data_IF_294161378652
#
_entry.id   IF_294161378652
#
_cell.length_a   1.000
_cell.length_b   1.000
_cell.length_c   1.000
_cell.angle_alpha   90.00
_cell.angle_beta   90.00
_cell.angle_gamma   90.00
#
_symmetry.space_group_name_H-M   'P 1'
#
loop_
_entity.id
_entity.type
_entity.pdbx_description
1 polymer ?
#
# COMPACT_ATOMS: atom_id res chain seq x y z
N UNK A 1 -18.24 -6.62 -12.10
CA UNK A 1 -16.93 -5.75 -12.60
C UNK A 1 -15.45 -6.24 -11.25
N UNK A 2 -14.95 -7.13 -11.63
CA UNK A 2 -13.37 -7.02 -10.57
C UNK A 2 -12.84 -5.60 -10.04
N UNK A 3 -12.52 -5.22 -9.33
CA UNK A 3 -12.10 -3.82 -9.02
C UNK A 3 -10.24 -4.28 -8.42
N UNK A 4 -10.25 -5.76 -8.36
CA UNK A 4 -9.23 -6.15 -7.41
C UNK A 4 -8.63 -6.83 -8.36
N UNK A 5 -7.04 -6.73 -8.50
CA UNK A 5 -6.53 -5.89 -8.31
C UNK A 5 -6.08 -4.83 -9.47
N UNK A 6 -6.03 -3.65 -8.57
CA UNK A 6 -6.51 -2.18 -9.10
C UNK A 6 -5.94 -1.65 -8.24
N UNK A 7 -5.67 0.31 -8.26
CA UNK A 7 -5.86 1.06 -7.64
C UNK A 7 -6.85 1.92 -7.61
N UNK A 8 -7.79 2.58 -6.48
CA UNK A 8 -8.30 3.86 -5.99
C UNK A 8 -7.82 4.85 -5.72
N UNK A 9 -8.29 5.44 -6.45
CA UNK A 9 -7.24 7.14 -6.44
C UNK A 9 -8.59 8.27 -5.57
N UNK A 10 -7.88 8.67 -4.80
CA UNK A 10 -8.82 9.62 -3.62
C UNK A 10 -9.03 10.73 -5.22
N UNK A 11 -10.74 11.14 -5.25
CA UNK A 11 -11.20 11.87 -5.97
C UNK A 11 -11.12 13.67 -5.30
N UNK A 12 -10.70 15.19 -5.28
CA UNK A 12 -10.49 16.35 -4.33
C UNK A 12 -11.86 16.30 -3.20
N UNK A 13 -13.28 15.92 -4.09
CA UNK A 13 -14.36 16.47 -3.52
C UNK A 13 -14.37 15.46 -2.18
N UNK A 14 -13.59 14.51 -1.96
CA UNK A 14 -14.04 13.05 -1.26
C UNK A 14 -13.92 13.84 0.63
N UNK A 15 -13.39 14.58 1.34
CA UNK A 15 -13.72 15.34 1.92
C UNK A 15 -13.10 14.36 3.35
N UNK A 16 -12.69 13.36 3.14
CA UNK A 16 -11.58 12.70 4.27
C UNK A 16 -10.56 12.84 4.14
N UNK A 17 -10.35 13.05 5.30
CA UNK A 17 -8.91 13.43 5.47
C UNK A 17 -8.13 12.39 5.87
N UNK A 18 -8.33 11.15 5.94
CA UNK A 18 -7.55 9.96 6.13
C UNK A 18 -7.19 9.62 4.58
N UNK A 19 -8.04 10.03 3.35
CA UNK A 19 -7.98 9.71 2.24
C UNK A 19 -7.52 11.03 1.16
N UNK A 20 -7.66 12.55 1.84
CA UNK A 20 -7.33 13.33 0.76
C UNK A 20 -5.47 12.76 -0.53
N UNK A 21 -5.74 12.99 -1.41
CA UNK A 21 -4.59 13.08 -1.88
C UNK A 21 -4.20 11.62 -2.06
N UNK A 22 -4.94 10.43 -1.49
CA UNK A 22 -4.44 9.19 -1.73
C UNK A 22 -4.38 8.29 -2.77
N UNK A 23 -3.58 7.25 -2.82
CA UNK A 23 -4.11 6.35 -4.01
C UNK A 23 -3.82 5.01 -2.92
N UNK A 24 -4.76 4.20 -3.26
CA UNK A 24 -4.96 2.85 -2.26
C UNK A 24 -5.13 1.92 -3.42
N UNK A 25 -3.97 1.14 -3.10
CA UNK A 25 -4.29 -0.50 -3.45
C UNK A 25 -4.81 -1.26 -3.18
N UNK A 26 -6.09 -1.95 -4.16
CA UNK A 26 -7.57 -2.71 -4.09
C UNK A 26 -6.53 -4.21 -3.95
N UNK A 27 -6.27 -4.81 -2.75
CA UNK A 27 -5.51 -6.31 -2.84
C UNK A 27 -6.73 -7.18 -2.97
N UNK A 28 -7.85 -7.03 -2.69
CA UNK A 28 -8.90 -8.13 -2.32
C UNK A 28 -10.26 -7.35 -2.48
N UNK A 29 -11.24 -7.65 -3.46
CA UNK A 29 -12.40 -7.36 -3.65
C UNK A 29 -13.16 -8.24 -3.92
N UNK A 30 -14.31 -8.55 -3.54
CA UNK A 30 -15.63 -9.51 -3.80
C UNK A 30 -16.73 -9.27 -2.44
N UNK A 31 -17.23 -10.44 -2.59
CA UNK A 31 -18.81 -10.39 -2.34
C UNK A 31 -18.62 -10.00 -0.57
N UNK A 32 -18.02 -10.07 0.25
CA UNK A 32 -17.86 -9.82 1.13
C UNK A 32 -17.28 -8.43 2.01
N UNK A 33 -16.56 -7.91 0.68
CA UNK A 33 -16.07 -6.49 0.90
C UNK A 33 -14.34 -6.40 -0.20
N UNK A 34 -14.09 -5.58 0.62
CA UNK A 34 -12.46 -5.14 -0.33
C UNK A 34 -11.44 -4.89 0.83
N UNK A 35 -10.32 -4.94 0.47
CA UNK A 35 -9.22 -4.75 1.50
C UNK A 35 -8.06 -4.06 0.34
N UNK A 36 -7.98 -2.88 0.95
CA UNK A 36 -6.71 -2.07 0.08
C UNK A 36 -5.68 -1.11 1.03
N UNK A 37 -4.79 -1.22 0.97
CA UNK A 37 -3.53 -0.08 1.53
C UNK A 37 -3.38 0.97 0.56
N UNK A 38 -3.21 2.16 1.36
CA UNK A 38 -2.62 3.43 0.70
C UNK A 38 -1.43 3.55 0.29
N UNK A 39 -0.81 3.57 -0.70
CA UNK A 39 0.74 3.27 -1.24
C UNK A 39 1.37 4.68 -1.16
N UNK A 40 0.94 5.87 -0.90
CA UNK A 40 1.23 7.40 -1.14
C UNK A 40 1.41 7.83 0.21
N UNK A 41 1.13 7.37 1.54
CA UNK A 41 1.55 7.98 2.70
C UNK A 41 2.57 7.39 3.75
N UNK A 42 3.42 8.18 4.10
CA UNK A 42 4.50 7.47 5.27
C UNK A 42 4.36 7.30 6.56
N UNK A 43 4.21 6.84 7.41
CA UNK A 43 3.81 6.62 8.83
C UNK A 43 5.45 7.60 9.62
N UNK A 44 4.93 8.07 10.27
CA UNK A 44 5.78 8.95 11.57
C UNK A 44 6.87 7.75 12.19
N UNK A 45 7.67 6.62 11.65
CA UNK A 45 7.76 5.40 12.23
C UNK A 45 8.69 5.08 11.79
N UNK A 46 10.23 4.69 11.60
CA UNK A 46 10.95 3.91 11.04
C UNK A 46 10.87 2.58 11.14
N UNK A 47 11.05 1.61 10.22
CA UNK A 47 10.66 0.11 10.10
C UNK A 47 11.50 -0.32 11.09
N UNK A 48 12.45 -0.18 11.65
CA UNK A 48 13.63 -0.73 13.01
C UNK A 48 12.36 -0.07 14.13
N UNK A 49 11.59 0.74 14.49
CA UNK A 49 10.94 1.19 15.63
C UNK A 49 9.69 0.16 15.05
N UNK A 50 9.10 0.25 14.32
CA UNK A 50 7.95 -0.82 14.15
C UNK A 50 8.41 -2.57 13.97
N UNK A 51 9.78 -2.94 13.97
CA UNK A 51 10.23 -4.25 13.91
C UNK A 51 10.28 -4.47 16.12
N UNK A 52 10.73 -3.63 15.84
CA UNK A 52 11.23 -3.39 17.91
C UNK A 52 9.61 -3.54 18.43
N UNK A 53 8.79 -2.55 18.21
CA UNK A 53 7.26 -3.09 18.46
C UNK A 53 6.79 -4.72 18.71
N UNK A 54 7.23 -4.93 17.44
CA UNK A 54 6.73 -6.45 17.04
C UNK A 54 7.41 -7.43 17.82
N UNK A 55 8.25 -7.35 18.52
CA UNK A 55 9.25 -8.01 19.18
C UNK A 55 10.42 -8.14 18.81
N UNK A 56 11.19 -7.98 17.79
CA UNK A 56 12.33 -8.02 16.83
C UNK A 56 13.33 -7.05 18.14
N UNK A 57 14.28 -7.91 17.70
CA UNK A 57 15.82 -7.70 18.66
C UNK A 57 16.41 -6.36 18.41
N UNK A 58 17.33 -5.70 18.99
CA UNK A 58 18.03 -4.10 19.45
C UNK A 58 18.00 -3.91 17.99
N UNK A 59 18.60 -4.86 17.17
CA UNK A 59 19.89 -4.90 16.33
C UNK A 59 19.05 -4.36 15.07
N UNK A 60 17.59 -4.44 14.81
CA UNK A 60 16.56 -4.50 13.94
C UNK A 60 16.34 -2.90 14.14
N UNK A 61 16.18 -2.12 15.34
CA UNK A 61 15.75 -1.40 15.46
C UNK A 61 16.63 -0.23 15.17
N UNK A 62 18.07 -0.25 14.44
CA UNK A 62 17.99 0.84 13.86
C UNK A 62 18.27 1.09 12.37
N UNK A 63 17.41 -0.03 12.17
CA UNK A 63 17.44 0.01 10.77
C UNK A 63 16.14 0.66 10.00
N UNK A 64 17.07 1.78 8.62
CA UNK A 64 16.32 2.27 7.88
C UNK A 64 15.72 1.75 7.38
N UNK A 65 14.32 2.40 6.67
CA UNK A 65 13.31 1.62 5.66
C UNK A 65 11.82 2.45 6.16
N UNK A 66 11.47 2.62 4.95
CA UNK A 66 9.93 3.72 5.18
C UNK A 66 8.76 2.49 5.36
N UNK A 67 7.86 2.85 6.45
CA UNK A 67 6.63 2.14 6.73
C UNK A 67 5.59 3.51 6.44
N UNK A 68 4.56 2.97 5.76
CA UNK A 68 3.14 3.46 5.01
C UNK A 68 2.43 3.14 6.35
N UNK A 69 1.28 4.41 6.37
CA UNK A 69 0.08 4.18 6.82
C UNK A 69 -0.89 3.64 5.75
N UNK A 70 -1.08 2.30 5.63
CA UNK A 70 -2.26 1.38 5.17
C UNK A 70 -3.26 1.66 5.11
N UNK A 71 -3.96 2.71 6.10
CA UNK A 71 -5.78 3.03 6.20
C UNK A 71 -5.77 3.28 7.72
N UNK A 72 -6.83 3.90 7.66
CA UNK A 72 -7.43 4.27 9.32
C UNK A 72 -7.98 2.86 10.45
N UNK A 73 -7.99 1.57 9.70
CA UNK A 73 -8.34 0.44 10.26
C UNK A 73 -7.37 -0.38 10.94
N UNK A 74 -7.53 -1.21 11.74
CA UNK A 74 -6.55 -1.79 12.80
C UNK A 74 -5.08 -1.16 12.50
N UNK A 75 -4.79 -0.04 13.05
CA UNK A 75 -3.61 0.92 12.52
C UNK A 75 -2.47 0.27 13.72
N UNK A 76 -2.69 -0.76 14.58
CA UNK A 76 -1.70 -1.68 15.17
C UNK A 76 -0.75 -2.56 14.27
N UNK A 77 -2.24 -3.02 13.31
CA UNK A 77 -1.46 -3.89 12.92
C UNK A 77 -0.93 -3.71 11.74
N UNK A 78 0.44 -4.69 11.41
CA UNK A 78 1.23 -4.92 10.41
C UNK A 78 1.50 -5.44 9.15
N UNK A 79 1.38 -5.02 8.15
CA UNK A 79 1.32 -6.00 6.12
C UNK A 79 2.78 -5.81 6.01
N UNK A 80 3.13 -6.74 5.47
CA UNK A 80 4.15 -6.76 4.62
C UNK A 80 3.73 -6.98 3.53
N UNK A 81 4.15 -5.85 2.07
CA UNK A 81 3.37 -6.52 0.43
C UNK A 81 4.88 -6.62 0.19
N UNK A 82 4.93 -7.22 -0.53
CA UNK A 82 6.24 -8.50 -1.35
C UNK A 82 6.09 -8.89 -2.96
N UNK A 83 7.35 -8.58 -3.43
CA UNK A 83 7.30 -9.52 -4.80
C UNK A 83 7.64 -11.03 -4.48
N UNK A 84 7.34 -12.26 -5.21
CA UNK A 84 7.73 -13.45 -4.91
C UNK A 84 9.06 -13.55 -5.46
N UNK A 85 9.43 -12.91 -6.07
CA UNK A 85 10.70 -12.88 -6.41
C UNK A 85 11.54 -12.61 -5.43
N UNK A 86 11.62 -11.55 -4.38
CA UNK A 86 12.35 -11.52 -3.12
C UNK A 86 11.71 -12.59 -1.95
N UNK A 87 10.91 -12.80 -2.06
CA UNK A 87 9.90 -13.89 -1.46
C UNK A 87 9.66 -15.39 -1.82
N UNK A 88 10.30 -16.17 -2.12
CA UNK A 88 9.83 -17.29 -2.59
C UNK A 88 9.08 -18.39 -2.05
N UNK A 89 8.81 -18.08 -0.34
CA UNK A 89 8.08 -19.04 0.43
C UNK A 89 6.23 -18.80 0.04
N UNK A 90 5.58 -19.70 0.11
CA UNK A 90 4.20 -20.09 0.20
C UNK A 90 3.35 -19.56 1.36
N UNK A 91 3.13 -18.34 1.83
CA UNK A 91 2.57 -17.86 3.23
C UNK A 91 0.91 -18.56 3.23
N UNK A 92 0.90 -19.11 4.37
CA UNK A 92 -0.40 -19.27 4.32
C UNK A 92 -1.39 -17.72 4.69
N UNK A 93 -2.67 -17.78 3.99
CA UNK A 93 -3.38 -16.74 4.39
C UNK A 93 -2.54 -15.43 3.49
N UNK A 94 -1.42 -15.33 2.68
CA UNK A 94 -1.01 -14.35 1.85
C UNK A 94 -2.54 -13.93 0.83
N UNK A 95 -2.43 -13.09 0.55
CA UNK A 95 -3.11 -12.33 -0.59
C UNK A 95 -2.43 -12.40 -1.23
N UNK A 96 -2.48 -13.13 -2.51
CA UNK A 96 -2.37 -12.79 -4.09
C UNK A 96 -3.01 -11.76 -4.83
N UNK A 97 -2.22 -10.57 -4.93
CA UNK A 97 -2.08 -9.37 -5.58
C UNK A 97 -2.45 -9.94 -7.04
N UNK A 98 -1.05 -10.23 -7.18
CA UNK A 98 -0.78 -10.60 -8.69
C UNK A 98 -0.28 -12.27 -8.90
N UNK A 99 -0.08 -12.60 -9.59
CA UNK A 99 1.36 -14.02 -9.73
C UNK A 99 2.25 -13.19 -9.02
N UNK A 100 2.56 -12.21 -8.95
CA UNK A 100 4.41 -11.87 -8.56
C UNK A 100 4.39 -11.12 -7.47
N UNK A 101 3.31 -10.47 -7.11
CA UNK A 101 2.95 -9.50 -5.74
C UNK A 101 2.16 -10.36 -4.82
N UNK A 102 2.38 -9.96 -3.50
CA UNK A 102 1.37 -10.45 -2.83
C UNK A 102 1.67 -9.59 -1.06
N UNK A 103 0.83 -10.08 -0.24
CA UNK A 103 0.28 -9.49 0.89
C UNK A 103 -0.01 -10.07 2.58
N UNK A 104 1.04 -9.95 3.20
CA UNK A 104 0.41 -10.96 4.14
C UNK A 104 0.89 -9.88 5.54
N UNK A 105 0.27 -10.45 6.52
CA UNK A 105 0.32 -9.76 7.92
C UNK A 105 0.97 -10.93 8.74
N UNK A 106 1.35 -11.98 8.29
CA UNK A 106 2.21 -13.23 9.26
C UNK A 106 3.01 -13.58 9.86
N UNK A 107 3.23 -13.81 10.73
CA UNK A 107 5.10 -14.04 11.45
C UNK A 107 6.16 -14.32 10.78
N UNK A 108 5.59 -15.38 9.41
CA UNK A 108 6.41 -16.11 8.85
C UNK A 108 7.52 -15.04 8.23
N UNK A 109 6.38 -13.92 7.19
CA UNK A 109 6.95 -12.79 6.39
C UNK A 109 7.84 -11.88 7.26
N UNK A 110 7.16 -11.17 8.41
CA UNK A 110 7.87 -10.70 9.27
C UNK A 110 9.32 -11.48 9.96
N UNK A 111 9.42 -12.85 10.35
CA UNK A 111 10.55 -13.11 10.66
C UNK A 111 11.64 -13.70 8.91
N UNK A 112 11.43 -13.68 8.26
CA UNK A 112 11.89 -13.18 6.64
C UNK A 112 12.27 -11.85 6.61
N UNK A 113 11.98 -10.89 6.37
CA UNK A 113 12.02 -9.95 6.83
C UNK A 113 13.44 -9.48 7.52
N UNK A 114 13.13 -9.96 9.15
CA UNK A 114 14.06 -9.65 10.32
C UNK A 114 15.29 -10.46 9.84
N UNK A 115 15.41 -11.93 9.26
CA UNK A 115 16.61 -12.24 9.26
C UNK A 115 16.95 -11.61 7.91
N UNK A 116 16.64 -11.37 6.73
CA UNK A 116 17.49 -10.29 5.78
C UNK A 116 17.44 -9.04 6.26
N UNK A 117 16.99 -8.67 7.13
CA UNK A 117 17.51 -7.19 8.19
C UNK A 117 18.85 -7.43 8.67
N UNK A 118 19.16 -8.29 9.01
CA UNK A 118 20.49 -8.88 10.03
C UNK A 118 21.99 -8.31 8.90
N UNK A 119 22.80 -6.86 9.60
CA UNK A 119 23.72 -6.83 9.17
C UNK A 119 25.11 -7.29 9.18
N UNK A 120 25.34 -7.98 8.10
CA UNK A 120 26.87 -8.82 8.05
C UNK A 120 27.28 -8.55 9.21
N UNK A 121 28.35 -8.84 10.48
CA UNK A 121 28.95 -8.61 10.99
C UNK A 121 30.03 -7.44 10.97
N UNK A 122 30.14 -7.46 10.58
CA UNK A 122 31.29 -5.95 9.60
C UNK A 122 30.74 -4.58 8.45
N UNK A 123 29.66 -5.06 8.70
CA UNK A 123 28.87 -3.68 7.96
C UNK A 123 27.94 -2.58 9.13
N UNK A 124 28.96 -1.68 8.75
CA UNK A 124 28.36 -0.51 9.47
C UNK A 124 27.31 0.43 8.75
N UNK A 125 26.16 0.35 9.02
CA UNK A 125 24.90 1.30 8.86
C UNK A 125 24.79 1.06 7.61
N UNK A 126 25.17 0.53 6.39
CA UNK A 126 24.64 0.68 5.37
C UNK A 126 23.06 0.45 5.19
N UNK A 127 22.54 1.41 4.56
CA UNK A 127 20.92 1.55 4.37
C UNK A 127 20.76 0.53 3.99
N UNK A 128 20.06 -0.51 4.08
CA UNK A 128 19.57 -1.96 3.93
C UNK A 128 18.52 -1.84 2.92
N UNK A 129 18.93 -2.27 1.50
CA UNK A 129 17.34 -2.18 0.87
C UNK A 129 17.20 -3.74 0.99
N UNK A 130 15.53 -3.41 1.18
CA UNK A 130 14.55 -4.29 1.61
C UNK A 130 14.11 -4.69 0.68
N UNK A 131 14.38 -4.71 -0.74
CA UNK A 131 14.24 -5.19 -1.87
C UNK A 131 12.60 -4.46 -2.09
N UNK A 132 11.77 -5.10 -3.41
CA UNK A 132 10.19 -4.86 -3.59
C UNK A 132 10.02 -5.09 -2.23
N UNK A 133 9.93 -4.72 -1.21
CA UNK A 133 9.05 -4.76 -0.18
C UNK A 133 8.59 -3.77 0.50
N UNK A 134 6.92 -3.65 0.87
CA UNK A 134 6.51 -2.57 1.21
C UNK A 134 5.91 -2.77 2.99
N UNK A 135 6.77 -2.75 3.87
CA UNK A 135 5.71 -2.66 5.15
C UNK A 135 4.58 -1.45 5.84
N UNK A 136 3.20 -1.54 5.85
CA UNK A 136 2.24 -1.17 6.26
C UNK A 136 1.68 -0.77 7.60
N UNK A 137 1.55 -0.22 7.94
CA UNK A 137 0.71 -0.23 9.33
C UNK A 137 -1.31 0.00 9.17
N UNK A 138 -1.78 -0.99 9.55
CA UNK A 138 -3.46 -0.98 9.07
C UNK A 138 -3.77 -1.02 7.65
N UNK A 139 -4.83 -1.10 7.40
CA UNK A 139 -5.10 -0.88 6.47
C UNK A 139 -6.48 0.21 6.07
N UNK A 140 -7.15 -0.20 4.74
CA UNK A 140 -8.03 0.50 4.14
C UNK A 140 -9.10 -0.79 3.78
N UNK A 141 -10.35 -0.75 4.35
CA UNK A 141 -11.65 -1.96 4.57
C UNK A 141 -13.01 -1.11 4.30
N UNK A 142 -13.64 -2.13 2.92
CA UNK A 142 -14.96 -1.31 2.66
C UNK A 142 -16.20 -2.86 3.04
N UNK A 143 -17.38 -2.54 3.27
CA UNK A 143 -18.18 -3.68 3.56
C UNK A 143 -18.12 -3.88 2.02
N UNK A 144 -19.53 -5.37 2.16
CA UNK A 144 -19.69 -5.72 1.21
C UNK A 144 -21.14 -4.35 0.24
N UNK A 145 -20.40 -4.24 -1.48
CA UNK A 145 -21.19 -3.17 -1.94
C UNK A 145 -20.64 -1.94 -1.92
N UNK A 146 -19.78 -1.21 -0.79
CA UNK A 146 -19.61 0.11 -0.26
C UNK A 146 -18.25 0.66 -1.32
N UNK A 147 -17.44 -0.33 -1.85
CA UNK A 147 -16.48 0.23 -2.59
C UNK A 147 -17.00 0.71 -4.05
N UNK A 148 -18.28 -0.15 -4.23
CA UNK A 148 -18.70 0.63 -5.39
C UNK A 148 -19.68 1.74 -5.82
N UNK A 149 -20.16 1.24 -4.20
CA UNK A 149 -21.43 2.30 -3.78
C UNK A 149 -20.43 3.98 -4.10
N UNK A 150 -19.41 3.68 -3.31
CA UNK A 150 -18.52 5.24 -3.42
C UNK A 150 -17.89 5.33 -4.60
N UNK A 151 -17.18 4.26 -5.37
CA UNK A 151 -17.20 4.72 -7.06
C UNK A 151 -18.15 5.62 -7.59
N UNK A 152 -19.40 4.79 -7.72
CA UNK A 152 -20.57 5.39 -8.52
C UNK A 152 -21.04 7.03 -7.75
N UNK A 153 -20.89 7.52 -6.31
CA UNK A 153 -20.63 8.91 -5.90
C UNK A 153 -19.61 9.63 -6.36
N UNK A 154 -18.73 9.53 -7.13
CA UNK A 154 -17.59 9.85 -7.32
C UNK A 154 -16.30 10.17 -6.59
N UNK A 155 -16.29 9.07 -5.53
CA UNK A 155 -15.49 9.60 -4.41
C UNK A 155 -14.12 8.81 -4.76
N UNK A 156 -14.31 7.67 -5.30
CA UNK A 156 -12.83 6.95 -5.80
C UNK A 156 -12.93 7.31 -7.50
N UNK A 157 -11.78 7.06 -7.96
CA UNK A 157 -11.71 7.07 -9.75
C UNK A 157 -10.76 5.49 -9.45
N UNK A 158 -11.10 4.32 -10.32
CA UNK A 158 -10.63 3.32 -10.13
C UNK A 158 -9.71 3.42 -11.13
N UNK A 159 -8.29 2.79 -11.44
CA UNK A 159 -7.51 2.76 -12.24
C UNK A 159 -6.63 1.37 -12.21
N UNK A 160 -6.57 0.75 -13.35
CA UNK A 160 -5.61 -0.49 -13.40
C UNK A 160 -4.55 -0.40 -12.64
N UNK A 161 -3.88 -1.69 -12.13
CA UNK A 161 -2.89 -2.13 -11.26
C UNK A 161 -1.57 -2.12 -12.13
N UNK A 162 -0.35 -1.36 -11.76
CA UNK A 162 0.59 -1.16 -12.14
C UNK A 162 1.80 -1.80 -11.00
N UNK A 163 2.84 -2.59 -10.99
CA UNK A 163 3.93 -2.75 -10.16
C UNK A 163 4.62 -1.83 -10.03
N UNK A 164 4.85 -0.84 -11.30
CA UNK A 164 5.93 0.01 -11.33
C UNK A 164 5.44 1.45 -10.34
N UNK A 165 4.20 1.49 -10.19
CA UNK A 165 3.68 3.08 -9.51
C UNK A 165 4.42 2.39 -8.23
N UNK A 166 3.86 1.19 -7.71
CA UNK A 166 3.95 0.55 -6.44
C UNK A 166 5.75 0.50 -6.26
N UNK A 167 6.42 0.25 -6.99
CA UNK A 167 8.24 -0.19 -6.60
C UNK A 167 9.03 0.61 -7.08
N UNK A 168 8.74 1.53 -8.15
CA UNK A 168 9.50 1.79 -8.89
C UNK A 168 9.09 3.46 -9.14
N UNK A 169 8.14 4.24 -8.88
CA UNK A 169 7.94 5.70 -8.64
C UNK A 169 8.13 6.12 -6.72
N UNK A 170 8.62 7.11 -6.98
CA UNK A 170 8.68 7.89 -6.00
C UNK A 170 7.51 8.14 -5.03
N UNK A 171 7.48 8.57 -3.89
CA UNK A 171 5.85 8.16 -3.60
C UNK A 171 4.76 9.41 -3.72
N UNK A 172 5.58 10.60 -3.68
CA UNK A 172 5.41 12.13 -3.86
C UNK A 172 4.36 11.83 -5.40
N UNK A 173 4.79 11.35 -6.30
CA UNK A 173 5.00 10.90 -7.76
C UNK A 173 3.76 9.66 -7.85
N UNK A 174 3.22 8.80 -7.03
CA UNK A 174 2.00 8.16 -7.06
C UNK A 174 0.85 8.07 -7.49
N UNK A 175 0.21 9.62 -7.02
CA UNK A 175 -1.06 10.14 -7.42
C UNK A 175 -1.14 10.26 -8.99
N UNK A 176 -0.49 10.91 -9.30
CA UNK A 176 -0.16 11.38 -10.27
C UNK A 176 0.44 10.15 -11.28
N UNK A 177 1.09 9.26 -11.10
CA UNK A 177 1.61 8.29 -12.21
C UNK A 177 0.12 7.42 -12.01
N UNK A 178 -0.57 7.07 -11.03
CA UNK A 178 -1.84 6.40 -10.97
C UNK A 178 -3.53 7.01 -11.93
N UNK A 179 -2.97 8.13 -11.72
CA UNK A 179 -4.30 9.31 -13.09
C UNK A 179 -3.59 9.12 -14.46
N UNK A 180 -2.22 8.77 -14.61
CA UNK A 180 -1.67 8.55 -15.95
C UNK A 180 -2.18 7.03 -16.51
N UNK A 181 -2.22 6.12 -15.89
CA UNK A 181 -2.91 5.18 -16.46
C UNK A 181 -4.35 4.94 -16.37
N UNK A 182 -4.93 5.82 -16.65
CA UNK A 182 -6.60 6.17 -16.84
C UNK A 182 -6.22 6.93 -18.12
N UNK A 183 -5.45 7.54 -18.93
CA UNK A 183 -4.95 8.57 -19.69
C UNK A 183 -5.52 9.52 -19.80
N UNK A 184 -5.88 10.09 -18.14
CA UNK A 184 -5.96 10.99 -18.08
C UNK A 184 -5.29 11.94 -16.49
N UNK A 185 -5.21 13.44 -16.91
CA UNK A 185 -4.07 14.24 -15.89
C UNK A 185 -5.01 14.59 -14.87
N UNK A 186 -4.77 14.79 -13.43
CA UNK A 186 -5.50 15.60 -12.38
C UNK A 186 -6.01 16.84 -12.92
N UNK A 187 -5.12 17.59 -13.45
CA UNK A 187 -5.96 19.10 -13.93
C UNK A 187 -7.25 18.70 -14.86
N UNK A 188 -7.03 17.77 -15.40
CA UNK A 188 -8.80 17.50 -16.62
C UNK A 188 -9.55 16.90 -15.98
N UNK A 189 -9.05 16.44 -14.75
CA UNK A 189 -10.05 15.53 -13.76
C UNK A 189 -10.81 16.27 -13.18
N UNK A 190 -9.92 17.63 -12.58
CA UNK A 190 -10.92 18.67 -11.79
C UNK A 190 -11.10 19.69 -12.99
N UNK A 191 -11.10 19.52 -13.70
CA UNK A 191 -12.17 20.59 -14.81
C UNK A 191 -13.12 19.94 -15.11
N UNK A 192 -13.20 18.35 -15.83
CA UNK A 192 -14.40 17.74 -16.39
C UNK A 192 -15.53 18.12 -15.52
N UNK A 193 -15.45 18.21 -14.40
CA UNK A 193 -16.68 18.04 -13.43
C UNK A 193 -17.43 19.46 -12.94
N UNK A 194 -16.40 20.49 -12.97
CA UNK A 194 -16.85 22.15 -12.91
C UNK A 194 -17.65 22.02 -14.15
N UNK A 195 -17.50 21.70 -15.24
CA UNK A 195 -18.56 22.08 -16.36
C UNK A 195 -19.65 21.17 -16.15
N UNK A 196 -20.13 20.46 -15.56
CA UNK A 196 -20.88 19.75 -15.16
C UNK A 196 -22.51 20.06 -13.96
N UNK A 197 -21.92 20.95 -13.42
CA UNK A 197 -22.60 21.74 -12.14
C UNK A 197 -23.15 22.97 -12.63
N UNK A 198 -23.38 23.55 -13.65
CA UNK A 198 -23.61 24.93 -14.19
C UNK A 198 -25.11 24.72 -15.21
#
# INVERSE_FOLDING_TARGET
MALAPGFLIASPPMGDPNFERTVVLLAMHGPRGALGFVINRVAPLKLGEVMSMAGYGPRVGELAGTVYVGGPVEPGSGWILYSTASFKENVEGAIDVTADVRISSSREVFDALARDMEPPPDAATAALDIGKRMVFLGYSGWGPGQVENEIAHGAWLPAPFDPAVLFDVEIERRWEAAYALMGVSPAMSIGMRTVGEA
#
